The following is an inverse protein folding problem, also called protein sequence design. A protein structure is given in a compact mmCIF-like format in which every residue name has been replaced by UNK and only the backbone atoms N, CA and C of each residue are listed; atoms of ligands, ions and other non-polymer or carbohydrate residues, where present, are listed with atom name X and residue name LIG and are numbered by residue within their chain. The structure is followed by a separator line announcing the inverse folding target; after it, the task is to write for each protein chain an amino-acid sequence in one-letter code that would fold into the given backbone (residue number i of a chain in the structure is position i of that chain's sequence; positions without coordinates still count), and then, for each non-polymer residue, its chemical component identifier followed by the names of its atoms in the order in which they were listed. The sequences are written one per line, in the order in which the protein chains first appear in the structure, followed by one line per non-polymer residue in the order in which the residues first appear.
data_IF_095225812544
#
_entry.id   IF_095225812544
#
_cell.length_a   1.000
_cell.length_b   1.000
_cell.length_c   1.000
_cell.angle_alpha   90.00
_cell.angle_beta   90.00
_cell.angle_gamma   90.00
#
_symmetry.space_group_name_H-M   'P 1'
#
loop_
_entity.id
_entity.type
_entity.pdbx_description
1 polymer ?
#
# COMPACT_ATOMS: atom_id res chain seq x y z
N UNK A 1 1.02 3.73 -59.82
CA UNK A 1 1.58 3.94 -58.57
C UNK A 1 0.80 3.43 -57.13
N UNK A 2 0.91 2.37 -56.45
CA UNK A 2 0.14 2.57 -55.02
C UNK A 2 1.28 3.10 -54.16
N UNK A 3 0.42 4.47 -53.58
CA UNK A 3 1.01 5.01 -52.80
C UNK A 3 1.39 3.80 -51.60
N UNK A 4 2.68 4.10 -51.12
CA UNK A 4 3.45 3.26 -49.94
C UNK A 4 3.19 4.41 -48.71
N UNK A 5 2.39 3.52 -48.22
CA UNK A 5 1.83 4.56 -46.51
C UNK A 5 3.35 3.57 -46.01
N UNK A 6 3.87 4.57 -45.17
CA UNK A 6 4.50 4.13 -44.05
C UNK A 6 4.15 4.03 -42.81
N UNK A 7 4.23 2.57 -42.36
CA UNK A 7 3.61 2.86 -40.75
C UNK A 7 4.82 2.97 -39.73
N UNK A 8 4.94 3.42 -38.61
CA UNK A 8 5.57 3.80 -37.73
C UNK A 8 5.25 3.06 -36.82
N UNK A 9 6.29 1.76 -36.56
CA UNK A 9 5.79 1.12 -35.36
C UNK A 9 6.79 1.04 -34.18
N UNK A 10 6.35 0.73 -32.73
CA UNK A 10 6.88 1.28 -31.79
C UNK A 10 6.71 -0.77 -31.23
N UNK A 11 8.11 -0.99 -30.16
CA UNK A 11 8.06 -2.22 -29.69
C UNK A 11 7.00 -1.85 -28.19
N UNK A 12 6.50 -3.04 -28.02
CA UNK A 12 5.69 -2.78 -26.71
C UNK A 12 6.39 -4.43 -25.88
N UNK A 13 7.04 -4.21 -24.42
CA UNK A 13 7.39 -5.17 -23.57
C UNK A 13 6.49 -5.33 -22.08
N UNK A 14 7.12 -6.65 -21.76
CA UNK A 14 6.53 -6.72 -19.98
C UNK A 14 7.60 -7.32 -19.55
N UNK A 15 7.88 -6.68 -18.85
CA UNK A 15 9.74 -7.02 -17.88
C UNK A 15 10.65 -6.52 -18.82
N UNK A 16 11.03 -5.93 -19.46
CA UNK A 16 12.18 -5.75 -20.47
C UNK A 16 12.27 -6.76 -21.43
N UNK A 17 10.97 -7.44 -21.94
CA UNK A 17 10.96 -8.50 -22.84
C UNK A 17 10.11 -7.95 -23.81
N UNK A 18 10.21 -8.20 -25.33
CA UNK A 18 9.28 -7.91 -26.46
C UNK A 18 8.48 -8.26 -26.33
N UNK A 19 6.84 -7.95 -26.77
CA UNK A 19 5.92 -8.85 -26.42
C UNK A 19 5.31 -8.36 -27.72
N UNK A 20 5.31 -7.32 -28.45
CA UNK A 20 4.89 -6.90 -29.28
C UNK A 20 5.02 -5.72 -30.40
N UNK A 21 4.72 -5.47 -31.60
CA UNK A 21 5.11 -4.20 -32.09
C UNK A 21 3.97 -3.55 -32.73
N UNK A 22 3.60 -2.79 -32.26
CA UNK A 22 1.99 -1.49 -32.52
C UNK A 22 2.37 -0.53 -33.36
N UNK A 23 1.67 -0.16 -34.05
CA UNK A 23 1.60 0.54 -34.90
C UNK A 23 0.98 2.09 -34.01
N UNK A 24 2.13 2.92 -34.11
CA UNK A 24 1.74 4.01 -33.69
C UNK A 24 0.15 4.79 -33.39
N UNK A 25 -0.26 5.30 -32.45
CA UNK A 25 -1.91 5.17 -32.20
C UNK A 25 -2.79 4.23 -31.94
N UNK A 26 -2.43 3.08 -32.99
CA UNK A 26 -3.10 1.83 -32.01
C UNK A 26 -3.36 0.84 -31.31
N UNK A 27 -3.96 0.40 -30.24
CA UNK A 27 -3.98 -0.35 -29.10
C UNK A 27 -3.36 -1.65 -28.92
N UNK A 28 -2.48 -1.96 -28.28
CA UNK A 28 -2.08 -2.89 -27.40
C UNK A 28 -3.09 -3.55 -26.22
N UNK A 29 -3.53 -4.73 -25.83
CA UNK A 29 -4.26 -5.48 -24.96
C UNK A 29 -3.28 -6.32 -24.26
N UNK A 30 -3.69 -5.49 -23.04
CA UNK A 30 -3.13 -6.51 -21.92
C UNK A 30 -3.44 -7.94 -21.18
N UNK A 31 -2.24 -8.57 -21.26
CA UNK A 31 -2.22 -9.82 -21.50
C UNK A 31 -3.16 -10.41 -20.10
N UNK A 32 -4.68 -11.16 -20.15
CA UNK A 32 -5.37 -11.76 -19.12
C UNK A 32 -5.00 -12.79 -18.27
N UNK A 33 -5.42 -13.26 -17.40
CA UNK A 33 -5.52 -14.52 -16.47
C UNK A 33 -3.61 -15.07 -15.79
N UNK A 34 -2.93 -13.60 -16.25
CA UNK A 34 -1.75 -13.92 -16.24
C UNK A 34 -1.30 -13.53 -14.33
N UNK A 35 -0.88 -15.27 -14.01
CA UNK A 35 -0.34 -15.19 -12.64
C UNK A 35 0.85 -14.55 -12.36
N UNK A 36 1.77 -14.23 -13.15
CA UNK A 36 2.70 -13.16 -13.19
C UNK A 36 2.32 -11.87 -12.90
N UNK A 37 0.86 -11.18 -13.00
CA UNK A 37 0.60 -9.59 -13.03
C UNK A 37 -0.85 -9.63 -12.50
N UNK A 38 -0.37 -10.36 -11.36
CA UNK A 38 -1.94 -10.88 -10.48
C UNK A 38 -2.99 -9.31 -10.05
N UNK A 39 -2.05 -8.65 -9.91
CA UNK A 39 -2.22 -6.98 -9.71
C UNK A 39 -2.52 -5.94 -11.00
N UNK A 40 -1.72 -6.58 -12.23
CA UNK A 40 -2.02 -5.87 -13.45
C UNK A 40 -0.51 -5.66 -13.74
N UNK A 41 -0.47 -4.76 -14.50
CA UNK A 41 0.75 -3.87 -15.32
C UNK A 41 0.80 -2.31 -14.56
N UNK A 42 2.39 -1.90 -14.26
CA UNK A 42 2.42 -0.50 -14.41
C UNK A 42 3.34 -0.09 -15.18
N UNK A 43 3.25 1.05 -15.58
CA UNK A 43 3.67 1.98 -16.53
C UNK A 43 3.81 3.40 -16.43
N UNK A 44 4.84 3.99 -16.27
CA UNK A 44 4.92 5.42 -15.99
C UNK A 44 4.00 6.05 -14.97
N UNK A 45 3.91 5.63 -13.87
CA UNK A 45 2.94 6.01 -12.86
C UNK A 45 1.24 5.42 -12.89
N UNK A 46 1.13 5.02 -13.98
CA UNK A 46 -0.06 4.50 -14.02
C UNK A 46 -0.32 2.80 -13.31
N UNK A 47 -1.00 2.16 -13.23
CA UNK A 47 -1.90 0.90 -12.92
C UNK A 47 -2.69 0.78 -14.40
N UNK A 48 -2.34 -0.45 -14.86
CA UNK A 48 -3.61 -1.05 -15.98
C UNK A 48 -3.94 -2.37 -15.19
N UNK A 49 -5.42 -2.74 -15.72
CA UNK A 49 -5.45 -4.25 -15.37
C UNK A 49 -5.36 -5.16 -16.14
N UNK A 50 -5.74 -6.04 -16.01
CA UNK A 50 -4.97 -7.20 -17.03
C UNK A 50 -6.26 -7.00 -18.11
N UNK A 51 -6.16 -7.16 -18.95
CA UNK A 51 -6.92 -6.85 -20.66
C UNK A 51 -7.05 -5.93 -20.83
N UNK A 52 -6.83 -5.04 -20.00
CA UNK A 52 -6.80 -3.28 -20.89
C UNK A 52 -6.24 -2.94 -21.98
N UNK A 53 -6.54 -1.94 -22.84
CA UNK A 53 -6.29 -1.69 -23.74
C UNK A 53 -5.67 -0.44 -23.64
N UNK A 54 -4.35 -0.53 -24.35
CA UNK A 54 -3.43 0.78 -24.09
C UNK A 54 -3.09 1.51 -25.55
N UNK A 55 -3.02 2.47 -25.58
CA UNK A 55 -2.84 3.30 -26.74
C UNK A 55 -1.50 3.36 -27.04
N UNK A 56 -0.29 2.88 -27.75
CA UNK A 56 1.25 3.12 -27.87
C UNK A 56 1.03 4.22 -28.83
N UNK A 57 2.37 5.29 -28.55
CA UNK A 57 2.49 6.53 -28.82
C UNK A 57 3.80 5.97 -29.02
N UNK A 58 4.42 5.66 -28.33
CA UNK A 58 6.45 5.40 -28.01
C UNK A 58 6.25 4.19 -27.72
N UNK A 59 7.22 3.87 -27.32
CA UNK A 59 7.92 2.57 -26.92
C UNK A 59 7.39 2.17 -25.47
N UNK A 60 6.74 1.31 -24.94
CA UNK A 60 6.16 0.64 -23.92
C UNK A 60 6.72 -0.33 -22.82
N UNK A 61 6.86 0.06 -21.68
CA UNK A 61 7.82 -1.21 -20.98
C UNK A 61 6.87 -1.68 -19.70
N UNK A 62 5.83 -2.63 -19.70
CA UNK A 62 5.27 -2.59 -18.85
C UNK A 62 5.83 -3.19 -17.76
N UNK A 63 5.50 -3.28 -16.44
CA UNK A 63 5.85 -4.20 -14.98
C UNK A 63 5.01 -4.64 -14.72
N UNK A 64 4.62 -5.93 -14.68
CA UNK A 64 4.06 -6.78 -14.13
C UNK A 64 3.97 -6.62 -12.01
N UNK A 65 3.05 -6.70 -11.59
CA UNK A 65 2.88 -6.31 -10.45
C UNK A 65 2.00 -7.64 -9.76
N UNK A 66 2.74 -8.51 -8.92
CA UNK A 66 1.98 -9.30 -7.98
C UNK A 66 2.78 -9.75 -6.82
N UNK A 67 2.15 -10.40 -5.82
CA UNK A 67 2.92 -11.06 -4.50
C UNK A 67 2.53 -9.83 -3.23
N UNK A 68 2.15 -8.93 -3.24
CA UNK A 68 2.00 -8.02 -2.39
C UNK A 68 1.42 -8.59 -1.10
N UNK A 69 2.28 -8.78 -0.09
CA UNK A 69 1.61 -9.44 0.93
C UNK A 69 1.99 -8.29 2.12
N UNK A 70 0.71 -7.85 3.04
CA UNK A 70 0.81 -6.65 4.15
C UNK A 70 1.11 -7.26 5.06
N UNK A 71 1.27 -7.38 6.49
CA UNK A 71 1.40 -7.70 7.50
C UNK A 71 1.97 -6.60 8.81
N UNK A 72 0.84 -6.60 9.60
CA UNK A 72 0.40 -6.28 10.80
C UNK A 72 1.47 -6.65 12.11
N UNK A 73 2.61 -5.65 12.56
CA UNK A 73 3.28 -6.39 13.70
C UNK A 73 2.49 -5.84 14.76
N UNK A 74 2.38 -7.19 16.02
CA UNK A 74 1.92 -7.23 16.94
C UNK A 74 2.14 -6.07 17.79
N UNK A 75 0.80 -5.63 18.62
CA UNK A 75 0.84 -4.78 19.93
C UNK A 75 1.26 -3.22 19.51
N UNK A 76 1.51 -2.20 19.62
CA UNK A 76 1.94 -1.10 19.32
C UNK A 76 3.32 -0.34 20.05
N UNK A 77 3.82 0.40 19.22
CA UNK A 77 5.04 1.19 20.09
C UNK A 77 4.59 2.47 20.65
N UNK A 78 5.79 3.50 21.22
CA UNK A 78 5.19 5.03 22.01
C UNK A 78 6.14 5.58 20.73
N UNK A 79 5.45 6.28 20.48
CA UNK A 79 5.88 7.62 19.67
C UNK A 79 6.66 8.96 20.91
N UNK A 80 7.48 9.31 20.81
CA UNK A 80 8.15 10.10 21.74
C UNK A 80 8.54 11.32 21.19
N UNK A 81 8.54 11.21 19.77
CA UNK A 81 9.41 12.69 19.34
C UNK A 81 8.31 13.33 18.82
N UNK A 82 8.53 14.69 18.60
CA UNK A 82 7.51 15.76 18.23
C UNK A 82 5.95 15.65 18.56
N UNK A 83 5.08 14.90 18.57
CA UNK A 83 3.66 14.77 19.20
C UNK A 83 3.62 13.47 19.56
N UNK A 84 3.51 12.85 21.03
CA UNK A 84 3.88 11.71 21.64
C UNK A 84 2.01 11.52 21.28
N UNK A 85 2.46 10.11 21.21
CA UNK A 85 1.21 9.10 20.94
C UNK A 85 1.72 7.76 20.71
N UNK A 86 0.31 6.66 20.37
CA UNK A 86 1.32 5.08 19.90
C UNK A 86 1.18 5.16 18.05
N UNK A 87 1.98 4.09 18.28
CA UNK A 87 2.51 4.01 17.07
C UNK A 87 2.41 2.29 16.44
N UNK A 88 2.15 1.92 15.65
CA UNK A 88 1.53 0.62 14.68
C UNK A 88 2.43 0.66 13.93
N UNK A 89 3.04 -0.55 13.83
CA UNK A 89 4.30 -1.12 12.75
C UNK A 89 3.32 -1.99 11.52
N UNK A 90 3.79 -1.60 9.91
CA UNK A 90 3.51 -3.28 9.42
C UNK A 90 4.43 -2.91 8.41
N UNK A 91 4.24 -4.09 7.42
CA UNK A 91 5.82 -4.42 6.59
C UNK A 91 4.99 -4.85 5.09
N UNK A 92 5.37 -4.27 4.29
CA UNK A 92 5.23 -4.74 2.74
C UNK A 92 6.41 -5.82 2.16
N UNK A 93 5.95 -7.14 1.62
CA UNK A 93 6.50 -7.87 0.86
C UNK A 93 6.23 -8.22 -0.39
N UNK A 94 6.77 -8.12 -1.51
CA UNK A 94 6.73 -8.44 -2.86
C UNK A 94 7.77 -9.03 -3.34
N UNK A 95 7.93 -9.30 -4.87
CA UNK A 95 9.18 -9.67 -5.33
C UNK A 95 9.81 -8.18 -5.61
N UNK A 96 11.29 -8.18 -5.99
CA UNK A 96 12.05 -7.02 -6.24
C UNK A 96 11.01 -6.14 -7.29
N UNK A 97 11.05 -6.82 -8.17
CA UNK A 97 10.05 -5.63 -9.33
C UNK A 97 9.05 -4.93 -9.08
N UNK A 98 7.99 -6.17 -8.06
CA UNK A 98 6.78 -5.39 -7.36
C UNK A 98 7.49 -4.09 -6.25
N UNK A 99 8.30 -4.45 -5.73
CA UNK A 99 9.03 -3.43 -4.57
C UNK A 99 9.32 -2.32 -5.28
N UNK A 100 9.70 -2.80 -6.41
CA UNK A 100 10.55 -1.03 -6.86
C UNK A 100 9.24 -0.37 -7.56
N UNK A 101 8.28 -0.86 -7.86
CA UNK A 101 6.64 -0.33 -8.36
C UNK A 101 6.15 0.56 -7.03
N UNK A 102 6.02 -0.30 -5.58
CA UNK A 102 5.86 0.36 -4.63
C UNK A 102 6.13 1.50 -4.09
N UNK A 103 7.65 1.51 -4.20
CA UNK A 103 8.91 2.48 -3.95
C UNK A 103 8.29 3.74 -4.26
N UNK A 104 7.52 3.35 -5.78
CA UNK A 104 7.80 5.06 -6.69
C UNK A 104 6.42 5.92 -5.37
N UNK A 105 5.74 5.46 -4.98
CA UNK A 105 4.61 5.54 -4.44
C UNK A 105 3.27 6.72 -5.18
N UNK A 106 3.59 6.39 -5.94
CA UNK A 106 2.56 6.88 -7.02
C UNK A 106 0.91 6.54 -7.57
N UNK A 107 1.45 5.17 -7.87
CA UNK A 107 0.05 4.53 -8.40
C UNK A 107 -0.59 3.17 -7.12
N UNK A 108 0.50 2.69 -6.76
CA UNK A 108 0.15 2.09 -5.23
C UNK A 108 0.68 2.74 -3.88
N UNK A 109 -0.20 3.09 -3.09
CA UNK A 109 -0.10 3.68 -2.07
C UNK A 109 -0.50 2.93 -0.49
N UNK A 110 0.23 2.98 0.85
CA UNK A 110 -0.14 2.35 1.73
C UNK A 110 -0.26 3.27 2.31
N UNK A 111 -1.52 2.96 3.61
CA UNK A 111 -1.83 3.21 4.75
C UNK A 111 -2.45 3.01 6.36
N UNK A 112 -2.86 2.86 6.87
CA UNK A 112 -2.87 2.11 8.21
C UNK A 112 -4.46 2.71 9.02
N UNK A 113 -5.86 1.89 9.39
CA UNK A 113 -6.41 1.91 9.39
C UNK A 113 -6.83 1.81 11.33
N UNK A 114 -6.85 3.03 12.44
CA UNK A 114 -6.15 3.15 13.57
C UNK A 114 -7.94 3.10 14.43
N UNK A 115 -8.39 2.34 15.60
CA UNK A 115 -9.35 2.93 15.71
C UNK A 115 -9.62 2.12 17.28
N UNK A 116 -10.41 3.16 18.67
CA UNK A 116 -10.57 2.48 19.44
C UNK A 116 -11.00 0.84 19.50
N UNK A 117 -10.93 0.00 20.16
CA UNK A 117 -11.43 -1.60 20.53
C UNK A 117 -12.89 -1.98 20.70
N UNK A 118 -13.29 -1.12 21.70
CA UNK A 118 -14.87 -0.93 21.77
C UNK A 118 -15.59 -0.33 20.64
N UNK A 119 -15.30 0.40 19.67
CA UNK A 119 -16.22 0.91 18.54
C UNK A 119 -16.07 -0.59 17.90
N UNK A 120 -14.75 -1.32 17.16
CA UNK A 120 -14.72 -2.12 16.76
C UNK A 120 -15.64 -3.11 17.34
N UNK A 121 -15.61 -3.67 18.16
CA UNK A 121 -16.14 -4.72 19.17
C UNK A 121 -17.66 -4.40 19.12
N UNK A 122 -18.38 -2.92 19.21
CA UNK A 122 -19.72 -2.85 19.53
C UNK A 122 -20.09 -2.64 17.74
N UNK A 123 -19.84 -2.74 16.79
CA UNK A 123 -20.56 -2.29 15.50
C UNK A 123 -20.71 -4.01 15.36
N UNK A 124 -20.62 -5.21 15.96
CA UNK A 124 -21.63 -6.22 15.81
C UNK A 124 -20.61 -6.86 14.02
N UNK A 125 -20.10 -6.10 12.98
CA UNK A 125 -19.23 -6.79 11.51
C UNK A 125 -18.49 -7.13 12.15
N UNK A 126 -17.40 -6.28 13.36
CA UNK A 126 -15.83 -6.49 13.39
C UNK A 126 -14.76 -6.39 12.27
N UNK A 127 -15.86 -5.58 11.17
CA UNK A 127 -14.71 -4.90 10.20
C UNK A 127 -14.13 -3.75 10.10
N UNK A 128 -12.47 -3.72 9.16
CA UNK A 128 -11.67 -2.59 9.58
C UNK A 128 -11.17 -1.93 8.26
N UNK A 129 -12.12 -1.45 7.85
CA UNK A 129 -11.53 -1.05 5.85
C UNK A 129 -11.90 0.12 6.09
N UNK A 130 -11.30 0.27 4.40
CA UNK A 130 -11.47 1.79 4.47
C UNK A 130 -13.36 2.69 4.12
N UNK A 131 -13.86 1.47 4.15
CA UNK A 131 -15.42 1.85 4.47
C UNK A 131 -16.42 1.98 5.79
N UNK A 132 -15.60 1.40 6.93
CA UNK A 132 -15.75 1.22 8.17
C UNK A 132 -15.90 2.79 8.84
N UNK A 133 -17.23 2.90 9.35
CA UNK A 133 -17.62 4.71 9.46
C UNK A 133 -17.19 4.62 11.19
N UNK A 134 -16.44 3.82 11.79
CA UNK A 134 -16.17 3.69 13.05
C UNK A 134 -14.64 3.78 13.01
N UNK A 135 -13.89 4.07 11.96
CA UNK A 135 -12.57 4.19 11.88
C UNK A 135 -11.90 5.81 12.38
N UNK A 136 -11.13 5.66 13.73
CA UNK A 136 -10.96 7.05 14.32
C UNK A 136 -9.99 7.66 13.78
N UNK A 137 -9.00 7.08 13.06
CA UNK A 137 -7.72 7.98 12.09
C UNK A 137 -7.31 6.63 10.71
N UNK A 138 -7.62 7.31 9.30
CA UNK A 138 -6.71 6.74 8.66
C UNK A 138 -5.56 7.87 8.67
N UNK A 139 -4.97 6.90 8.29
CA UNK A 139 -3.25 7.85 8.06
C UNK A 139 -2.59 6.69 6.76
N UNK A 140 -2.74 7.87 5.91
CA UNK A 140 -1.92 7.57 4.47
C UNK A 140 -0.44 8.08 4.65
N UNK A 141 0.26 7.24 4.00
CA UNK A 141 1.65 7.15 3.93
C UNK A 141 2.08 7.90 2.39
N UNK A 142 1.08 8.47 2.18
CA UNK A 142 1.57 8.90 0.17
C UNK A 142 2.80 10.37 0.41
N UNK A 143 3.66 9.96 1.42
CA UNK A 143 4.93 10.46 1.12
C UNK A 143 5.77 9.72 0.45
N UNK A 144 6.55 9.82 -0.92
CA UNK A 144 7.41 9.34 -1.34
C UNK A 144 8.42 9.05 -0.21
N UNK A 145 8.86 8.01 -0.11
CA UNK A 145 10.13 7.60 0.99
C UNK A 145 9.92 7.87 2.46
N UNK A 146 8.74 7.75 2.99
CA UNK A 146 8.17 7.21 4.27
C UNK A 146 8.36 6.03 4.88
N UNK A 147 9.07 5.45 4.36
CA UNK A 147 9.34 4.07 5.04
C UNK A 147 10.19 4.53 6.52
N UNK A 148 9.48 3.41 7.39
CA UNK A 148 10.14 3.41 8.96
C UNK A 148 11.30 3.52 8.64
N UNK A 149 12.24 4.68 9.90
CA UNK A 149 13.83 4.35 9.63
C UNK A 149 14.42 4.06 8.26
N UNK A 150 13.84 4.74 7.40
CA UNK A 150 14.62 4.26 5.77
C UNK A 150 14.66 2.68 5.54
N UNK A 151 13.69 1.80 6.20
CA UNK A 151 13.92 0.23 5.99
C UNK A 151 12.56 0.34 5.00
N UNK A 152 12.88 -0.09 4.02
CA UNK A 152 11.87 -0.45 2.37
C UNK A 152 10.98 -1.77 3.21
N UNK A 153 9.88 -1.24 2.71
CA UNK A 153 9.02 -2.32 2.91
C UNK A 153 8.52 -1.69 4.37
N UNK A 154 8.72 -1.37 5.33
CA UNK A 154 8.27 -0.77 6.86
C UNK A 154 7.55 0.25 6.61
N UNK A 155 6.22 0.67 7.00
CA UNK A 155 6.44 1.67 7.70
C UNK A 155 4.87 1.69 8.79
N UNK A 156 4.29 3.18 9.34
CA UNK A 156 3.77 3.28 10.92
C UNK A 156 2.55 4.06 10.48
N UNK A 157 1.38 3.86 11.07
CA UNK A 157 0.74 4.69 10.93
C UNK A 157 0.45 5.25 13.09
N UNK A 158 0.68 6.77 12.96
CA UNK A 158 0.09 7.02 14.57
C UNK A 158 -0.88 7.41 14.91
N UNK A 159 -1.34 7.64 16.21
CA UNK A 159 -2.36 8.39 16.96
C UNK A 159 -1.42 9.29 17.62
N UNK A 160 -1.63 10.42 17.59
CA UNK A 160 -1.07 11.31 18.14
C UNK A 160 -2.14 12.05 19.23
N UNK A 161 -1.91 12.89 19.97
CA UNK A 161 -2.62 14.21 21.21
C UNK A 161 -3.67 13.45 21.68
N UNK A 162 -3.30 12.30 22.05
CA UNK A 162 -4.52 11.22 22.44
C UNK A 162 -4.39 12.23 24.13
N UNK A 163 -6.09 12.47 24.64
CA UNK A 163 -6.41 12.98 25.49
C UNK A 163 -6.16 11.78 27.26
N UNK A 164 -5.61 12.60 28.19
CA UNK A 164 -5.27 11.92 29.13
C UNK A 164 -6.16 10.76 29.65
N UNK A 165 -7.99 11.00 29.47
CA UNK A 165 -8.79 10.58 29.96
C UNK A 165 -9.10 9.24 28.81
N UNK A 166 -8.57 9.20 28.16
CA UNK A 166 -8.23 7.78 26.48
C UNK A 166 -7.16 6.71 27.04
N UNK A 167 -6.04 7.49 28.09
CA UNK A 167 -4.92 6.72 28.07
C UNK A 167 -5.53 5.05 28.51
N UNK A 168 -6.54 4.92 28.91
CA UNK A 168 -6.72 3.33 29.62
C UNK A 168 -7.74 3.07 28.55
N UNK A 169 -7.77 3.72 27.48
CA UNK A 169 -8.79 3.12 25.92
C UNK A 169 -8.02 2.25 25.05
N UNK A 170 -8.39 1.19 24.96
CA UNK A 170 -7.77 -0.15 23.98
C UNK A 170 -7.51 1.03 22.64
N UNK A 171 -6.54 0.89 21.70
CA UNK A 171 -6.57 1.33 20.42
C UNK A 171 -5.69 -0.49 19.32
N UNK A 172 -6.14 -0.30 18.07
CA UNK A 172 -6.08 -1.26 17.52
C UNK A 172 -5.96 -0.82 16.12
N UNK A 173 -4.87 -1.65 15.35
CA UNK A 173 -5.22 -1.14 13.40
C UNK A 173 -5.41 -2.39 12.70
N UNK A 174 -5.65 -1.62 11.65
CA UNK A 174 -5.32 -2.75 10.45
C UNK A 174 -4.52 -1.56 9.28
N UNK A 175 -3.23 -2.51 8.85
CA UNK A 175 -2.43 -2.16 7.32
C UNK A 175 -3.48 -2.07 6.01
N UNK A 176 -2.69 -1.63 5.47
CA UNK A 176 -3.51 -1.89 3.59
C UNK A 176 -2.40 -1.33 2.79
N UNK A 177 -2.35 -2.03 1.80
CA UNK A 177 -1.75 -0.95 0.14
C UNK A 177 -3.07 -0.49 -0.63
N UNK A 178 -3.29 0.25 -1.32
CA UNK A 178 -3.86 0.72 -2.12
C UNK A 178 -3.64 0.79 -3.62
N UNK A 179 -4.33 0.22 -4.72
CA UNK A 179 -3.45 0.04 -5.85
C UNK A 179 -4.54 1.18 -6.89
N UNK A 180 -4.53 2.29 -7.12
CA UNK A 180 -5.54 2.88 -8.31
C UNK A 180 -5.18 2.57 -9.34
N UNK A 181 -6.01 2.41 -10.51
CA UNK A 181 -6.03 1.61 -11.81
C UNK A 181 -6.20 3.43 -12.66
N UNK A 182 -6.12 3.06 -13.71
CA UNK A 182 -6.23 3.53 -15.23
C UNK A 182 -7.55 4.07 -15.23
N UNK A 183 -8.61 3.70 -14.93
CA UNK A 183 -9.96 3.85 -15.11
C UNK A 183 -10.34 4.02 -13.65
N UNK A 184 -10.04 4.63 -12.96
CA UNK A 184 -9.87 5.09 -11.88
C UNK A 184 -11.06 3.96 -10.34
N UNK A 185 -10.67 2.66 -10.81
CA UNK A 185 -11.09 1.92 -10.12
C UNK A 185 -9.88 1.53 -8.68
N UNK A 186 -9.93 0.90 -7.36
CA UNK A 186 -9.29 0.74 -6.94
C UNK A 186 -9.05 -0.68 -6.35
N UNK A 187 -8.04 -1.54 -5.94
CA UNK A 187 -8.35 -2.39 -4.88
C UNK A 187 -7.07 -2.41 -3.63
N UNK A 188 -7.61 -2.63 -2.83
CA UNK A 188 -7.27 -2.56 -1.57
C UNK A 188 -6.80 -4.23 -1.02
N UNK A 189 -5.41 -3.89 -0.86
CA UNK A 189 -4.86 -5.13 -0.04
C UNK A 189 -4.75 -5.07 1.45
N UNK A 190 -5.37 -5.74 2.46
CA UNK A 190 -5.21 -5.49 4.06
C UNK A 190 -4.21 -6.55 4.41
N UNK A 191 -3.61 -6.22 5.86
CA UNK A 191 -3.64 -7.30 6.53
C UNK A 191 -4.06 -7.45 7.41
N UNK A 192 -3.90 -8.92 8.24
CA UNK A 192 -4.64 -8.98 9.75
C UNK A 192 -5.29 -7.68 10.33
N UNK A 193 -6.72 -7.66 10.90
CA UNK A 193 -6.73 -7.17 11.89
C UNK A 193 -5.68 -7.11 13.24
N UNK A 194 -5.36 -6.00 13.94
CA UNK A 194 -4.89 -6.92 15.08
C UNK A 194 -5.42 -7.13 16.48
N UNK A 195 -4.72 -8.27 16.26
CA UNK A 195 -4.87 -9.00 17.85
C UNK A 195 -5.19 -8.57 19.53
N UNK A 196 -3.69 -7.92 19.41
CA UNK A 196 -2.98 -7.24 20.12
C UNK A 196 -3.62 -6.08 20.62
N UNK A 197 -4.95 -5.65 20.98
CA UNK A 197 -5.14 -4.06 20.98
C UNK A 197 -4.43 -3.72 22.36
N UNK A 198 -3.85 -2.16 22.53
CA UNK A 198 -2.86 -1.78 23.47
C UNK A 198 -3.54 -0.37 24.19
N UNK A 199 -3.10 -0.06 24.85
CA UNK A 199 -3.58 1.44 25.83
C UNK A 199 -2.13 2.14 26.06
N UNK A 200 -2.22 3.39 26.10
CA UNK A 200 -1.26 4.51 26.16
C UNK A 200 -0.48 3.66 27.27
N UNK A 201 -1.25 3.61 28.09
CA UNK A 201 -0.55 3.13 29.63
C UNK A 201 0.18 2.00 29.63
N UNK A 202 -0.03 0.88 28.66
CA UNK A 202 0.79 -0.49 28.49
C UNK A 202 1.72 -0.19 27.57
N UNK A 203 1.75 0.59 26.37
CA UNK A 203 2.88 0.89 25.80
C UNK A 203 3.93 1.76 26.44
N UNK A 204 3.75 2.88 27.19
CA UNK A 204 4.22 3.62 27.62
C UNK A 204 5.48 3.29 28.80
N UNK A 205 4.64 2.12 29.73
CA UNK A 205 4.76 0.69 30.77
C UNK A 205 6.06 0.20 30.41
N UNK A 206 5.75 -0.66 29.02
CA UNK A 206 6.87 -1.20 27.83
C UNK A 206 7.96 -0.40 27.83
N UNK A 207 7.70 0.61 27.16
CA UNK A 207 9.34 1.06 26.69
C UNK A 207 10.20 1.79 28.00
N UNK A 208 9.27 2.29 28.99
CA UNK A 208 10.18 2.38 30.02
C UNK A 208 10.92 1.68 31.01
N UNK A 209 10.25 0.41 30.77
CA UNK A 209 11.07 -1.17 31.19
C UNK A 209 12.00 -1.38 30.53
N UNK A 210 11.93 -1.35 29.07
CA UNK A 210 13.21 -1.78 28.22
C UNK A 210 14.12 -0.62 28.29
N UNK A 211 13.57 0.42 28.40
CA UNK A 211 14.90 1.75 28.41
C UNK A 211 15.82 1.63 29.83
N UNK A 212 15.01 0.78 30.86
CA UNK A 212 15.71 0.65 31.98
C UNK A 212 16.30 -0.71 32.25
N UNK A 213 16.47 -1.83 30.97
CA UNK A 213 17.54 -2.70 30.85
C UNK A 213 18.67 -2.53 29.95
N UNK A 214 18.56 -1.11 29.69
CA UNK A 214 20.09 -0.65 28.64
C UNK A 214 20.95 -0.21 30.24
N UNK A 215 20.70 -0.30 30.96
CA UNK A 215 21.66 0.16 32.58
C UNK A 215 22.26 -0.66 33.46
#
# INVERSE_FOLDING_TARGET
ITDIKVEIVKEVKIDGTRVDNVVVGETYTLPSGDKAAIYGYYCDGVMYKQGEEVTVNDEIDFTSVKDITVTLANGAGIRTQDSAGMRFQASITADDTTMTVINKQDAITEGMLITAYNLYTGTGDHTLDLKSTYTTLNVENGVKGGWYAGKEGTYCGSIVNIQKENYIRKFMARAYVEIKYSDNTEEVIYSDVSNEPRTVRQVAKAYIADSNSNY
#
